data_IF_428983976477
#
_entry.id   IF_428983976477
#
_cell.length_a   1.000
_cell.length_b   1.000
_cell.length_c   1.000
_cell.angle_alpha   90.00
_cell.angle_beta   90.00
_cell.angle_gamma   90.00
#
_symmetry.space_group_name_H-M   'P 1'
#
loop_
_entity.id
_entity.type
_entity.pdbx_description
1 polymer ?
#
# COMPACT_ATOMS: atom_id res chain seq x y z
N UNK A 1 11.80 1.86 -0.56
CA UNK A 1 11.01 2.58 -2.06
C UNK A 1 10.03 3.06 -2.03
N UNK A 2 9.40 1.61 -1.45
CA UNK A 2 7.65 1.83 -1.32
C UNK A 2 6.98 2.94 -0.60
N UNK A 3 7.44 3.07 0.39
CA UNK A 3 7.20 4.24 1.30
C UNK A 3 7.27 5.66 1.45
N UNK A 4 8.39 5.79 0.16
CA UNK A 4 8.49 7.48 -0.45
C UNK A 4 7.26 7.54 -1.48
N UNK A 5 6.65 6.32 -1.86
CA UNK A 5 5.61 6.83 -3.52
C UNK A 5 4.38 6.66 -2.70
N UNK A 6 4.29 6.37 -1.31
CA UNK A 6 2.78 6.07 -0.89
C UNK A 6 2.78 7.52 -0.09
N UNK A 7 3.28 8.23 0.90
CA UNK A 7 3.68 9.12 1.42
C UNK A 7 3.01 10.80 0.79
N UNK A 8 2.95 11.21 -0.28
CA UNK A 8 2.35 11.87 -0.82
C UNK A 8 0.95 11.79 -1.24
N UNK A 9 0.06 10.62 -1.35
CA UNK A 9 -1.22 10.02 -1.95
C UNK A 9 -1.77 9.98 -0.23
N UNK A 10 -1.12 9.61 0.96
CA UNK A 10 -1.97 9.67 2.03
C UNK A 10 -1.72 10.66 2.17
N UNK A 11 -0.96 12.03 2.37
CA UNK A 11 -1.25 13.19 2.95
C UNK A 11 -2.14 14.15 1.79
N UNK A 12 -2.08 14.16 0.64
CA UNK A 12 -3.03 14.36 -0.20
C UNK A 12 -4.49 14.01 -0.15
N UNK A 13 -4.88 12.63 0.38
CA UNK A 13 -6.37 12.27 0.78
C UNK A 13 -6.52 12.33 2.07
N UNK A 14 -5.28 12.86 3.03
CA UNK A 14 -6.22 13.07 4.12
C UNK A 14 -6.55 14.69 4.22
N UNK A 15 -5.50 15.42 3.40
CA UNK A 15 -6.08 16.74 3.42
C UNK A 15 -7.21 17.40 2.51
N UNK A 16 -7.48 16.38 1.35
CA UNK A 16 -8.86 16.44 1.00
C UNK A 16 -9.85 16.07 1.88
N UNK A 17 -10.07 14.92 2.29
CA UNK A 17 -11.25 14.22 3.43
C UNK A 17 -11.86 15.13 4.68
N UNK A 18 -13.12 15.58 4.17
CA UNK A 18 -13.73 16.00 5.08
C UNK A 18 -14.33 14.58 5.96
N UNK A 19 -14.10 15.21 7.73
CA UNK A 19 -14.07 14.16 8.28
C UNK A 19 -15.44 13.02 8.50
N UNK A 20 -16.28 13.64 8.01
CA UNK A 20 -17.64 12.46 7.52
C UNK A 20 -17.30 11.74 6.71
N UNK A 21 -16.57 12.15 5.08
CA UNK A 21 -16.10 11.33 4.02
C UNK A 21 -15.38 10.40 4.38
N UNK A 22 -14.37 10.69 5.45
CA UNK A 22 -12.77 10.50 4.94
C UNK A 22 -12.89 8.47 5.20
N UNK A 23 -13.82 8.16 5.63
CA UNK A 23 -14.22 7.23 6.22
C UNK A 23 -14.44 6.19 5.27
N UNK A 24 -15.57 6.53 4.05
CA UNK A 24 -15.66 6.11 2.53
C UNK A 24 -14.50 6.19 1.93
N UNK A 25 -13.70 7.38 1.65
CA UNK A 25 -12.29 6.90 1.24
C UNK A 25 -11.21 6.27 0.94
N UNK A 26 -11.32 5.77 2.57
CA UNK A 26 -10.77 4.72 3.04
C UNK A 26 -10.56 3.29 2.45
N UNK A 27 -12.35 3.50 3.07
CA UNK A 27 -12.82 1.72 2.74
C UNK A 27 -13.28 1.77 0.96
N UNK A 28 -13.29 2.82 0.11
CA UNK A 28 -12.96 2.62 -0.88
C UNK A 28 -11.60 2.60 -1.63
N UNK A 29 -10.73 3.13 -0.96
CA UNK A 29 -9.17 2.75 -1.56
C UNK A 29 -8.69 1.03 -0.77
N UNK A 30 -9.08 0.92 0.12
CA UNK A 30 -8.93 -0.40 0.33
C UNK A 30 -9.55 -1.59 -0.57
N UNK A 31 -10.92 -1.51 -0.86
CA UNK A 31 -11.84 -2.03 -2.10
C UNK A 31 -10.61 -2.28 -3.45
N UNK A 32 -10.39 -1.04 -3.77
CA UNK A 32 -9.84 -0.55 -4.97
C UNK A 32 -8.42 -1.81 -5.26
N UNK A 33 -7.92 -1.70 -4.28
CA UNK A 33 -6.47 -2.35 -4.02
C UNK A 33 -7.05 -4.31 -4.14
N UNK A 34 -8.07 -4.70 -3.20
CA UNK A 34 -8.46 -5.72 -3.05
C UNK A 34 -9.01 -6.45 -3.97
N UNK A 35 -9.67 -5.79 -5.53
CA UNK A 35 -9.57 -5.75 -6.57
C UNK A 35 -8.75 -6.06 -7.69
N UNK A 36 -8.21 -5.19 -7.44
CA UNK A 36 -6.65 -5.05 -8.66
C UNK A 36 -6.02 -6.32 -7.96
N UNK A 37 -5.80 -7.14 -6.28
CA UNK A 37 -5.49 -7.83 -6.44
C UNK A 37 -5.65 -9.33 -7.45
N UNK A 38 -7.15 -8.94 -6.80
CA UNK A 38 -8.29 -9.95 -7.27
C UNK A 38 -8.29 -10.70 -8.91
N UNK A 39 -8.16 -8.99 -9.76
CA UNK A 39 -8.04 -9.04 -11.04
C UNK A 39 -6.43 -9.65 -11.63
N UNK A 40 -5.95 -9.86 -10.89
CA UNK A 40 -3.68 -10.18 -11.24
C UNK A 40 -4.42 -11.40 -10.97
N UNK A 41 -5.02 -12.48 -9.99
CA UNK A 41 -4.77 -13.72 -10.13
C UNK A 41 -5.34 -14.16 -11.32
N UNK A 42 -6.61 -13.93 -11.61
CA UNK A 42 -7.74 -13.97 -12.72
C UNK A 42 -6.70 -13.92 -14.03
N UNK A 43 -5.81 -12.52 -14.67
CA UNK A 43 -5.06 -12.87 -15.68
C UNK A 43 -4.45 -13.57 -15.51
N UNK A 44 -3.40 -13.95 -14.37
CA UNK A 44 -2.44 -15.06 -13.69
C UNK A 44 -3.05 -16.21 -14.01
N UNK A 45 -4.03 -16.58 -13.71
CA UNK A 45 -5.25 -18.10 -13.92
C UNK A 45 -5.06 -18.22 -15.86
N UNK A 46 -5.56 -17.50 -15.96
CA UNK A 46 -6.06 -17.50 -17.59
C UNK A 46 -4.76 -17.54 -18.44
N UNK A 47 -3.72 -16.77 -18.33
CA UNK A 47 -2.59 -16.82 -19.38
C UNK A 47 -1.61 -17.18 -18.50
N UNK A 48 -1.41 -18.66 -18.71
CA UNK A 48 0.14 -19.88 -18.43
C UNK A 48 1.18 -19.89 -19.07
N UNK A 49 1.08 -19.40 -20.38
CA UNK A 49 2.44 -19.52 -21.29
C UNK A 49 2.75 -18.31 -21.70
N UNK A 50 2.16 -17.12 -21.64
CA UNK A 50 2.80 -15.76 -22.62
C UNK A 50 2.56 -14.47 -21.07
N UNK A 51 3.79 -14.78 -20.30
CA UNK A 51 4.20 -13.95 -19.17
C UNK A 51 4.17 -12.22 -19.85
N UNK A 52 4.41 -12.46 -20.85
CA UNK A 52 4.67 -10.65 -22.05
C UNK A 52 3.35 -9.96 -21.81
N UNK A 53 2.24 -10.49 -21.82
CA UNK A 53 0.74 -10.34 -22.50
C UNK A 53 0.61 -9.93 -20.78
N UNK A 54 0.63 -10.23 -19.80
CA UNK A 54 0.39 -9.95 -18.43
C UNK A 54 1.37 -8.69 -17.78
N UNK A 55 2.69 -8.71 -18.46
CA UNK A 55 3.32 -7.46 -18.14
C UNK A 55 2.61 -6.19 -19.40
N UNK A 56 1.88 -5.96 -20.35
CA UNK A 56 1.73 -5.37 -20.81
C UNK A 56 0.37 -4.76 -20.63
N UNK A 57 -0.76 -5.88 -20.06
CA UNK A 57 -1.68 -5.39 -19.20
C UNK A 57 -1.72 -4.61 -18.23
N UNK A 58 -0.27 -4.97 -17.40
CA UNK A 58 -0.39 -4.49 -15.75
C UNK A 58 0.27 -2.60 -16.23
N UNK A 59 0.91 -2.72 -17.22
CA UNK A 59 1.59 -1.50 -17.79
C UNK A 59 0.27 -0.70 -18.50
N UNK A 60 -0.41 -1.38 -18.96
CA UNK A 60 -1.67 -0.53 -19.41
C UNK A 60 -2.45 -0.07 -18.25
N UNK A 61 -2.83 -1.06 -17.37
CA UNK A 61 -3.79 -0.34 -16.04
C UNK A 61 -3.13 0.48 -15.28
N UNK A 62 -1.70 0.73 -15.47
CA UNK A 62 -0.83 1.65 -14.33
C UNK A 62 -0.87 3.17 -15.56
N UNK A 63 -1.08 3.36 -16.21
CA UNK A 63 -1.05 4.56 -17.22
C UNK A 63 -2.75 4.87 -17.24
N UNK A 64 -3.68 4.04 -17.54
CA UNK A 64 -5.12 4.53 -17.15
C UNK A 64 -5.31 4.82 -15.83
N UNK A 65 -4.67 4.44 -14.70
CA UNK A 65 -4.73 4.68 -13.35
C UNK A 65 -4.28 6.33 -13.44
N UNK A 66 -2.87 6.52 -13.83
CA UNK A 66 -2.26 7.94 -14.33
C UNK A 66 -3.03 8.65 -14.93
N UNK A 67 -3.67 8.28 -15.55
CA UNK A 67 -4.38 9.20 -16.74
C UNK A 67 -6.11 9.66 -16.22
N UNK A 68 -6.37 8.87 -14.92
CA UNK A 68 -7.36 9.06 -14.04
C UNK A 68 -6.98 10.20 -12.91
N UNK A 69 -5.57 10.36 -12.87
CA UNK A 69 -5.21 11.09 -11.73
C UNK A 69 -5.08 12.50 -12.11
N UNK A 70 -4.29 12.74 -13.61
CA UNK A 70 -3.94 13.77 -14.25
C UNK A 70 -5.37 15.24 -14.07
N UNK A 71 -6.89 15.05 -14.17
CA UNK A 71 -7.72 15.86 -14.07
C UNK A 71 -7.99 16.31 -12.77
N UNK A 72 -7.42 15.60 -11.72
CA UNK A 72 -7.76 16.14 -10.17
C UNK A 72 -6.92 17.60 -9.74
N UNK A 73 -7.65 18.24 -9.55
CA UNK A 73 -7.51 19.80 -9.12
C UNK A 73 -6.08 19.56 -7.70
N UNK A 74 -5.04 20.34 -7.42
CA UNK A 74 -3.94 20.19 -6.77
C UNK A 74 -4.81 20.89 -5.05
N UNK A 75 -4.47 19.97 -4.46
CA UNK A 75 -4.79 19.83 -2.73
C UNK A 75 -5.02 21.46 -2.17
N UNK A 76 -6.00 22.14 -1.49
CA UNK A 76 -5.87 23.07 -0.89
C UNK A 76 -5.08 23.80 -0.54
N UNK A 77 -4.37 22.82 0.69
CA UNK A 77 -3.95 23.30 1.49
C UNK A 77 -2.14 23.27 1.04
N UNK A 78 -1.75 22.70 -0.19
CA UNK A 78 -0.43 23.46 -1.05
C UNK A 78 -0.49 24.95 -1.62
N UNK A 79 -2.38 24.88 -2.24
CA UNK A 79 -2.34 26.27 -2.90
C UNK A 79 -2.04 26.96 -1.58
N UNK A 80 -2.36 27.12 -0.42
CA UNK A 80 -2.60 27.85 0.93
C UNK A 80 -0.97 27.99 1.05
N UNK A 81 -0.45 27.33 1.24
CA UNK A 81 1.17 27.64 1.57
C UNK A 81 2.06 28.27 0.67
N UNK A 82 1.49 27.87 -1.24
CA UNK A 82 1.75 28.62 -1.59
C UNK A 82 1.20 30.54 -1.86
N UNK A 83 0.54 30.60 -1.22
CA UNK A 83 -0.48 31.74 -1.04
C UNK A 83 -1.52 32.59 -1.78
N UNK A 84 -1.63 31.10 -3.17
CA UNK A 84 -2.48 31.39 -3.81
C UNK A 84 -4.06 31.08 -3.57
N UNK A 85 -4.69 32.13 -2.69
CA UNK A 85 -6.00 31.69 -1.66
C UNK A 85 -7.23 31.74 -3.05
N UNK A 86 -7.06 32.13 -4.17
CA UNK A 86 -8.82 32.14 -4.57
C UNK A 86 -8.40 31.09 -6.18
N UNK A 87 -7.12 29.94 -6.04
CA UNK A 87 -7.44 28.72 -6.31
C UNK A 87 -7.65 28.10 -5.87
N UNK A 88 -7.11 28.04 -4.35
CA UNK A 88 -7.75 27.35 -2.85
C UNK A 88 -9.00 27.27 -2.81
N UNK A 89 -9.33 28.17 -3.19
CA UNK A 89 -11.04 28.40 -3.27
C UNK A 89 -11.93 27.84 -4.24
N UNK A 90 -11.09 27.71 -5.66
CA UNK A 90 -11.45 27.08 -6.36
C UNK A 90 -11.60 25.44 -6.26
N UNK A 91 -10.55 24.86 -5.93
CA UNK A 91 -10.27 23.50 -5.81
C UNK A 91 -11.30 22.99 -4.71
N UNK A 92 -11.42 23.59 -3.03
CA UNK A 92 -11.87 23.26 -2.31
C UNK A 92 -13.55 23.30 -2.70
N UNK A 93 -14.03 24.36 -3.83
CA UNK A 93 -15.35 24.28 -4.42
C UNK A 93 -15.87 23.34 -4.97
N UNK A 94 -14.98 22.53 -5.69
CA UNK A 94 -14.81 21.42 -6.31
C UNK A 94 -15.05 20.23 -6.02
N UNK A 95 -14.30 20.17 -4.82
CA UNK A 95 -14.22 18.84 -3.88
C UNK A 95 -15.81 18.72 -3.04
N UNK A 96 -16.13 19.79 -2.63
CA UNK A 96 -17.71 20.21 -1.98
C UNK A 96 -18.49 20.07 -2.83
N UNK A 97 -18.72 20.25 -4.59
CA UNK A 97 -19.80 20.16 -5.29
C UNK A 97 -21.11 21.35 -5.12
N UNK A 98 -20.55 22.12 -4.49
CA UNK A 98 -21.48 23.86 -3.75
C UNK A 98 -21.52 24.13 -5.40
N UNK A 99 -23.12 24.60 -5.93
CA UNK A 99 -22.66 25.50 -6.67
C UNK A 99 -22.92 27.15 -5.87
N UNK A 100 -23.38 28.16 -7.16
CA UNK A 100 -22.74 29.15 -6.07
C UNK A 100 -23.59 30.25 -5.44
N UNK A 101 -25.06 29.34 -4.87
CA UNK A 101 -26.85 29.51 -4.42
C UNK A 101 -27.01 29.86 -3.14
N UNK A 102 -25.87 28.65 -2.62
CA UNK A 102 -25.70 28.55 -0.89
C UNK A 102 -25.47 29.78 -0.14
N UNK A 103 -25.73 30.72 0.14
CA UNK A 103 -25.30 31.52 0.89
C UNK A 103 -25.09 31.38 2.49
N UNK A 104 -25.97 30.29 2.86
CA UNK A 104 -25.17 29.48 4.23
C UNK A 104 -24.38 29.00 4.28
N UNK A 105 -24.00 28.20 3.10
CA UNK A 105 -22.89 27.66 3.31
C UNK A 105 -21.24 28.21 3.04
N UNK A 106 -21.64 29.54 2.06
CA UNK A 106 -20.68 30.18 2.21
C UNK A 106 -19.63 30.34 3.32
N UNK A 107 -20.43 31.23 4.66
CA UNK A 107 -19.99 31.52 5.88
C UNK A 107 -18.94 30.63 6.41
N UNK A 108 -19.65 28.96 6.45
CA UNK A 108 -19.00 28.11 7.02
C UNK A 108 -17.87 27.17 5.85
N UNK A 109 -17.82 27.72 4.72
CA UNK A 109 -16.31 27.78 3.54
C UNK A 109 -15.26 28.56 3.83
N UNK A 110 -15.90 29.95 4.18
CA UNK A 110 -14.88 30.95 4.85
C UNK A 110 -14.31 30.43 5.83
N UNK A 111 -14.98 30.23 7.19
CA UNK A 111 -14.27 29.85 8.23
C UNK A 111 -13.51 28.70 7.88
N UNK A 112 -13.98 27.37 7.20
CA UNK A 112 -12.74 26.50 7.06
C UNK A 112 -11.61 26.58 6.35
N UNK A 113 -11.62 27.75 5.34
CA UNK A 113 -10.56 28.22 4.25
C UNK A 113 -9.89 28.83 5.68
N UNK A 114 -10.02 29.99 6.09
CA UNK A 114 -9.60 30.77 7.41
C UNK A 114 -8.32 29.95 8.07
N UNK A 115 -9.13 28.79 8.91
CA UNK A 115 -8.69 27.95 9.25
C UNK A 115 -7.61 27.04 8.87
N UNK A 116 -7.77 26.87 7.18
CA UNK A 116 -6.67 26.04 6.63
C UNK A 116 -5.56 26.98 6.63
N UNK A 117 -5.87 28.13 6.31
CA UNK A 117 -5.14 29.45 6.21
C UNK A 117 -3.65 29.46 7.34
N UNK A 118 -4.97 29.86 8.23
CA UNK A 118 -3.80 29.89 9.90
C UNK A 118 -3.56 29.12 10.16
N UNK A 119 -3.72 27.36 9.95
CA UNK A 119 -2.64 26.27 10.45
C UNK A 119 -1.39 26.16 9.44
N UNK A 120 -1.34 26.59 8.35
CA UNK A 120 -1.00 26.71 7.51
C UNK A 120 0.37 28.10 7.65
N UNK A 121 0.34 29.16 7.93
CA UNK A 121 1.21 30.04 8.20
C UNK A 121 2.10 29.84 9.77
N UNK A 122 1.04 28.98 10.68
CA UNK A 122 1.45 28.33 12.09
C UNK A 122 2.63 27.43 11.80
N UNK A 123 2.29 26.57 10.64
CA UNK A 123 3.37 25.30 9.72
C UNK A 123 4.34 26.04 9.64
N UNK A 124 4.27 27.48 8.75
CA UNK A 124 5.40 28.10 8.08
C UNK A 124 6.16 28.83 9.47
N UNK A 125 5.68 29.20 10.28
CA UNK A 125 6.46 29.82 10.75
C UNK A 125 7.20 29.12 12.17
N UNK A 126 6.51 28.19 12.34
CA UNK A 126 6.95 26.78 13.02
C UNK A 126 8.55 26.35 12.63
N UNK A 127 8.21 25.89 11.15
CA UNK A 127 9.30 25.14 10.43
C UNK A 127 10.29 26.85 10.03
N UNK A 128 10.22 27.72 10.06
CA UNK A 128 11.20 29.02 10.08
C UNK A 128 12.20 28.90 11.60
N UNK A 129 11.40 28.93 12.67
CA UNK A 129 11.69 29.13 13.72
C UNK A 129 12.83 27.61 14.51
N UNK A 130 12.48 26.81 13.80
CA UNK A 130 13.02 25.59 14.28
C UNK A 130 13.92 24.82 13.20
N UNK A 131 15.03 24.66 13.38
CA UNK A 131 16.00 23.80 12.72
C UNK A 131 15.83 21.86 12.78
N UNK A 132 15.60 21.59 11.60
CA UNK A 132 15.28 20.60 10.77
C UNK A 132 15.78 19.11 12.87
N UNK A 133 16.96 19.82 12.60
CA UNK A 133 17.49 18.71 13.56
C UNK A 133 16.68 19.06 15.15
N UNK A 134 16.17 19.93 15.96
CA UNK A 134 15.45 20.35 16.84
C UNK A 134 14.18 19.49 16.69
N UNK A 135 13.57 19.77 15.43
CA UNK A 135 12.12 19.02 15.23
C UNK A 135 12.37 17.61 15.52
N UNK A 136 13.48 17.01 15.19
CA UNK A 136 13.40 15.85 15.14
C UNK A 136 13.83 15.22 16.36
N UNK A 137 14.40 15.94 17.71
CA UNK A 137 14.86 15.68 18.70
C UNK A 137 13.46 16.50 19.58
N UNK A 138 12.30 16.73 19.37
CA UNK A 138 11.29 17.20 20.26
C UNK A 138 10.61 15.63 20.47
N UNK A 139 9.89 15.75 21.99
CA UNK A 139 9.40 14.27 22.33
C UNK A 139 8.00 13.96 21.76
N UNK A 140 7.45 14.63 20.90
CA UNK A 140 6.60 14.88 20.07
C UNK A 140 6.70 13.60 18.86
N UNK A 141 7.77 13.64 18.40
CA UNK A 141 8.06 12.99 16.69
C UNK A 141 8.64 11.62 17.88
N UNK A 142 9.79 11.12 18.71
CA UNK A 142 10.73 10.43 19.00
C UNK A 142 9.15 9.00 19.54
N UNK A 143 8.28 9.51 20.44
CA UNK A 143 6.90 8.62 20.60
C UNK A 143 6.73 7.88 19.53
N UNK A 144 6.40 8.31 18.67
CA UNK A 144 5.60 7.61 17.68
C UNK A 144 6.37 7.10 16.43
N UNK A 145 7.49 7.54 16.87
CA UNK A 145 8.93 6.90 16.12
C UNK A 145 9.24 5.91 16.10
N UNK A 146 9.47 5.89 17.45
CA UNK A 146 9.91 4.31 18.31
C UNK A 146 8.87 3.14 18.64
N UNK A 147 7.54 3.56 18.33
CA UNK A 147 6.74 3.01 18.12
C UNK A 147 6.45 2.44 17.08
N UNK A 148 6.88 3.10 15.67
CA UNK A 148 6.43 2.73 14.44
C UNK A 148 7.65 1.99 14.06
N UNK A 149 9.35 2.34 14.63
CA UNK A 149 10.17 1.52 14.44
C UNK A 149 9.98 0.13 15.08
N UNK A 150 9.47 -0.50 16.13
CA UNK A 150 9.20 -1.49 16.98
C UNK A 150 7.71 -2.00 15.93
N UNK A 151 7.10 -1.52 15.51
CA UNK A 151 5.96 -2.57 14.96
C UNK A 151 6.47 -2.76 12.84
N UNK A 152 7.26 -2.52 12.74
CA UNK A 152 7.95 -2.55 11.61
C UNK A 152 9.00 -3.95 11.77
N UNK A 153 9.67 -3.98 13.19
CA UNK A 153 10.79 -4.50 12.97
C UNK A 153 10.05 -6.21 13.50
N UNK A 154 9.02 -6.25 14.69
CA UNK A 154 8.65 -7.34 14.52
C UNK A 154 8.00 -8.36 13.47
N UNK A 155 6.83 -7.68 12.56
CA UNK A 155 6.70 -8.47 11.06
C UNK A 155 8.16 -9.11 10.57
N UNK A 156 8.63 -8.08 10.42
CA UNK A 156 10.53 -8.20 9.22
C UNK A 156 11.02 -9.56 10.05
N UNK A 157 11.34 -9.32 11.32
CA UNK A 157 11.98 -10.67 12.44
C UNK A 157 11.23 -12.01 12.24
N UNK A 158 9.58 -12.36 12.63
CA UNK A 158 9.05 -12.79 12.13
C UNK A 158 8.75 -13.63 10.47
N UNK A 159 8.71 -13.00 9.56
CA UNK A 159 9.13 -12.95 8.63
C UNK A 159 10.00 -13.79 7.62
N UNK A 160 11.06 -13.22 8.64
CA UNK A 160 13.06 -13.73 8.03
C UNK A 160 12.87 -15.87 9.15
N UNK A 161 11.92 -15.52 10.25
CA UNK A 161 12.28 -16.99 10.77
C UNK A 161 11.09 -17.89 10.34
N UNK A 162 10.38 -17.27 9.53
CA UNK A 162 9.47 -18.15 9.00
C UNK A 162 9.78 -18.50 7.62
N UNK A 163 10.49 -17.87 7.02
CA UNK A 163 11.43 -17.82 5.69
C UNK A 163 12.29 -19.12 5.88
N UNK A 164 13.49 -18.91 6.69
CA UNK A 164 14.24 -19.87 7.40
C UNK A 164 13.80 -21.24 7.75
N UNK A 165 12.47 -21.18 8.38
CA UNK A 165 12.05 -22.85 8.48
C UNK A 165 11.47 -23.32 7.55
N UNK A 166 11.09 -22.75 6.64
CA UNK A 166 10.24 -22.89 5.19
C UNK A 166 11.95 -23.81 4.38
N UNK A 167 12.53 -22.87 4.28
CA UNK A 167 14.10 -23.58 3.57
C UNK A 167 14.59 -24.67 4.52
N UNK A 168 14.79 -24.72 5.02
CA UNK A 168 15.17 -25.70 6.61
C UNK A 168 14.33 -26.82 6.00
N UNK A 169 13.14 -27.19 5.99
CA UNK A 169 12.02 -27.99 6.24
C UNK A 169 12.26 -28.38 4.50
N UNK A 170 12.29 -27.48 3.40
CA UNK A 170 12.60 -28.19 2.21
C UNK A 170 14.24 -29.01 1.59
N UNK A 171 15.57 -27.95 2.67
CA UNK A 171 16.33 -29.13 2.40
C UNK A 171 16.29 -30.12 3.04
N UNK A 172 15.54 -30.12 4.19
CA UNK A 172 15.71 -31.67 4.97
C UNK A 172 14.59 -32.40 3.77
N UNK A 173 13.18 -32.27 3.41
CA UNK A 173 13.01 -32.73 2.22
C UNK A 173 13.86 -33.52 1.39
N UNK A 174 14.65 -32.75 0.61
CA UNK A 174 15.42 -33.10 -0.32
C UNK A 174 16.22 -34.03 0.02
N UNK A 175 16.91 -33.94 1.24
CA UNK A 175 18.14 -34.93 1.48
C UNK A 175 17.41 -36.21 2.09
N UNK A 176 16.36 -36.27 2.51
CA UNK A 176 15.19 -37.16 2.72
C UNK A 176 14.79 -38.52 1.66
N UNK A 177 14.18 -37.62 -0.17
CA UNK A 177 14.16 -38.04 -1.21
C UNK A 177 15.44 -38.53 -2.04
N UNK A 178 16.59 -37.80 -1.46
CA UNK A 178 17.73 -38.81 -2.54
C UNK A 178 18.41 -39.84 -1.71
N UNK A 179 17.88 -40.02 0.26
CA UNK A 179 18.72 -41.03 0.16
C UNK A 179 17.67 -42.41 0.61
N UNK A 180 16.24 -42.07 0.34
CA UNK A 180 15.15 -42.93 -0.47
C UNK A 180 15.15 -43.46 -1.22
N UNK A 181 15.73 -42.62 -2.27
CA UNK A 181 15.97 -43.20 -3.83
C UNK A 181 17.18 -43.86 -3.90
N UNK A 182 18.00 -44.31 -2.98
CA UNK A 182 19.08 -44.55 -2.91
C UNK A 182 19.26 -45.84 -2.37
N UNK A 183 18.20 -46.07 -1.89
CA UNK A 183 17.87 -47.53 -0.90
C UNK A 183 16.48 -48.04 -1.68
N UNK A 184 16.65 -48.10 -2.80
CA UNK A 184 15.35 -48.57 -3.54
C UNK A 184 13.67 -48.39 -2.43
N UNK A 185 13.70 -48.16 -1.60
CA UNK A 185 12.56 -48.04 -0.84
C UNK A 185 11.47 -46.78 -0.53
N UNK A 186 10.80 -47.06 -1.58
CA UNK A 186 10.12 -45.68 -1.83
C UNK A 186 8.41 -45.63 -1.21
N UNK A 187 8.36 -46.49 0.25
CA UNK A 187 7.09 -46.59 0.73
C UNK A 187 6.83 -46.74 1.72
N UNK A 188 7.86 -45.17 2.59
CA UNK A 188 7.87 -44.81 4.11
C UNK A 188 7.95 -43.40 4.35
N UNK A 189 7.97 -42.61 3.49
CA UNK A 189 7.68 -41.11 3.93
C UNK A 189 6.47 -40.39 3.97
N UNK A 190 4.98 -40.90 4.12
CA UNK A 190 3.71 -40.49 4.03
C UNK A 190 2.52 -40.15 5.27
N UNK A 191 4.10 -40.44 6.44
CA UNK A 191 2.99 -40.30 7.63
C UNK A 191 3.09 -39.87 8.85
N UNK A 192 3.80 -38.35 8.25
CA UNK A 192 4.13 -37.46 9.66
C UNK A 192 3.77 -35.68 9.01
N UNK A 193 2.72 -36.15 8.17
CA UNK A 193 2.53 -34.70 7.17
C UNK A 193 0.39 -34.72 7.38
N UNK A 194 0.08 -34.78 8.58
CA UNK A 194 -1.17 -34.71 8.60
C UNK A 194 -1.55 -33.15 9.71
N UNK A 195 -0.95 -32.54 10.17
CA UNK A 195 -1.23 -31.59 11.19
C UNK A 195 -0.79 -30.16 11.10
N UNK A 196 0.42 -29.77 9.64
CA UNK A 196 0.82 -28.05 9.59
C UNK A 196 -0.03 -27.55 8.08
N UNK A 197 -0.75 -28.12 7.56
CA UNK A 197 -1.69 -28.06 5.99
C UNK A 197 -3.05 -27.62 6.06
N UNK A 198 -2.84 -26.83 7.48
CA UNK A 198 -4.44 -25.81 7.20
C UNK A 198 -3.39 -24.25 6.64
N UNK A 199 -3.94 -24.31 5.69
CA UNK A 199 -4.18 -22.83 4.89
C UNK A 199 -3.07 -22.19 3.93
N UNK A 200 -2.44 -23.01 3.28
CA UNK A 200 -2.30 -21.69 1.65
C UNK A 200 -1.75 -22.91 0.80
N UNK A 201 -2.22 -23.15 -0.39
CA UNK A 201 -1.72 -23.61 -1.82
C UNK A 201 -1.03 -24.54 -1.89
N UNK A 202 -1.64 -25.98 -2.05
CA UNK A 202 -0.46 -27.09 -2.49
C UNK A 202 -1.21 -27.29 -3.95
N UNK A 203 -1.15 -26.25 -5.04
CA UNK A 203 -1.30 -25.88 -6.08
C UNK A 203 0.10 -25.78 -7.11
N UNK A 204 0.80 -25.29 -6.59
CA UNK A 204 2.02 -24.23 -6.57
C UNK A 204 3.34 -25.32 -7.46
N UNK A 205 3.09 -26.30 -6.86
CA UNK A 205 4.26 -27.53 -6.44
C UNK A 205 4.03 -28.77 -7.42
N UNK A 206 2.72 -29.18 -8.33
CA UNK A 206 2.74 -30.05 -9.38
C UNK A 206 3.39 -29.42 -10.72
N UNK A 207 3.70 -28.19 -11.36
CA UNK A 207 3.93 -28.00 -12.77
C UNK A 207 5.52 -27.84 -12.46
N UNK A 208 6.15 -27.81 -11.76
CA UNK A 208 7.72 -27.89 -11.66
C UNK A 208 8.44 -29.26 -12.26
N UNK A 209 7.77 -30.06 -11.42
CA UNK A 209 8.46 -31.45 -11.32
C UNK A 209 7.85 -32.25 -12.64
N UNK A 210 7.55 -31.92 -13.74
CA UNK A 210 6.81 -32.44 -14.72
C UNK A 210 7.56 -32.26 -15.80
N UNK A 211 8.68 -31.11 -15.63
CA UNK A 211 9.65 -30.72 -16.83
C UNK A 211 11.17 -31.40 -16.82
N UNK A 212 11.79 -32.56 -15.54
CA UNK A 212 12.53 -32.93 -14.87
C UNK A 212 12.52 -34.35 -15.63
N UNK A 213 11.46 -34.76 -16.13
CA UNK A 213 11.26 -36.31 -15.91
C UNK A 213 10.93 -37.01 -17.70
N UNK A 214 11.51 -35.67 -18.69
CA UNK A 214 11.96 -36.10 -19.65
C UNK A 214 13.10 -35.09 -21.03
N UNK A 215 13.97 -35.66 -20.01
CA UNK A 215 15.78 -35.18 -20.75
C UNK A 215 16.77 -36.14 -20.36
#
# INVERSE_FOLDING_TARGET
MMGAALSPIGSYAAEISLPLMRGRLILGSSIAIATGILLMYVLGFLIRDQFQLVCLISAIYQCIAFCCVLPIPESPSWLMQKGLVEKARKSLKYFRGLSENDKTTYDEFEKELAMIKKNSDQSREAAESESLLQAIRSPEVHKPLIMMMGFFLLPTVLGHCHCNCIRCTNRHQRRCLRRSYARGHLRRCGTHHHYLLHGHDFRALGSSASRYALS
#
